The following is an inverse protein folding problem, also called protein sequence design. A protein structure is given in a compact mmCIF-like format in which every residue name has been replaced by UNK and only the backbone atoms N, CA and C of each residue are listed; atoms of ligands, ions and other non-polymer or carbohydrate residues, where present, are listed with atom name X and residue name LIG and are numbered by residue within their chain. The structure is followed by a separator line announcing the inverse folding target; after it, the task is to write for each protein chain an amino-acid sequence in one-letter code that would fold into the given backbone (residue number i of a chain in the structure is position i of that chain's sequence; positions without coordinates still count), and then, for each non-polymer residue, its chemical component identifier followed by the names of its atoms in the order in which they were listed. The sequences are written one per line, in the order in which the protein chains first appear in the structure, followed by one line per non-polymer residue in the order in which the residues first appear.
data_IF_336802004560
#
_entry.id   IF_336802004560
#
_cell.length_a   1.000
_cell.length_b   1.000
_cell.length_c   1.000
_cell.angle_alpha   90.00
_cell.angle_beta   90.00
_cell.angle_gamma   90.00
#
_symmetry.space_group_name_H-M   'P 1'
#
loop_
_entity.id
_entity.type
_entity.pdbx_description
1 polymer ?
#
# COMPACT_ATOMS: atom_id res chain seq x y z
N UNK A 1 -3.85 -13.68 -18.22
CA UNK A 1 -2.80 -13.88 -17.59
C UNK A 1 -2.45 -14.44 -16.30
N UNK A 2 -1.98 -15.01 -15.15
CA UNK A 2 -2.50 -15.28 -14.03
C UNK A 2 -1.86 -14.42 -12.95
N UNK A 3 -2.82 -13.76 -12.30
CA UNK A 3 -1.67 -13.05 -11.23
C UNK A 3 -1.72 -13.53 -10.38
N UNK A 4 -0.40 -13.14 -9.72
CA UNK A 4 0.58 -14.05 -8.70
C UNK A 4 0.25 -13.15 -7.45
N UNK A 5 -0.38 -13.55 -6.44
CA UNK A 5 -0.64 -12.93 -5.09
C UNK A 5 1.08 -13.02 -4.09
N UNK A 6 1.22 -11.43 -4.04
CA UNK A 6 1.94 -11.81 -2.96
C UNK A 6 1.66 -11.41 -1.41
N UNK A 7 1.94 -11.40 -0.07
CA UNK A 7 1.26 -10.99 1.10
C UNK A 7 2.77 -10.22 1.69
N UNK A 8 2.26 -8.71 1.88
CA UNK A 8 3.24 -7.79 2.70
C UNK A 8 2.62 -7.84 4.18
N UNK A 9 3.38 -8.66 4.50
CA UNK A 9 3.42 -8.71 6.22
C UNK A 9 3.85 -7.53 7.45
N UNK A 10 3.34 -6.87 8.25
CA UNK A 10 3.78 -5.80 8.75
C UNK A 10 2.79 -6.29 10.57
N UNK A 11 4.49 -5.77 11.88
CA UNK A 11 3.49 -6.52 12.75
C UNK A 11 2.78 -5.30 13.72
N UNK A 12 2.68 -4.34 12.82
CA UNK A 12 1.51 -2.87 12.82
C UNK A 12 0.57 -2.80 11.62
N UNK A 13 0.28 -3.24 10.86
CA UNK A 13 -0.64 -3.61 9.34
C UNK A 13 -1.10 -5.02 9.17
N UNK A 14 -0.63 -6.01 9.70
CA UNK A 14 -1.36 -7.01 9.46
C UNK A 14 -0.34 -7.64 8.24
N UNK A 15 -1.59 -8.43 7.30
CA UNK A 15 -1.42 -8.88 5.98
C UNK A 15 -2.16 -8.12 5.27
N UNK A 16 -1.86 -7.56 4.13
CA UNK A 16 -2.35 -7.01 2.92
C UNK A 16 -1.65 -7.86 1.67
N UNK A 17 -2.72 -8.42 0.77
CA UNK A 17 -2.45 -9.04 -0.44
C UNK A 17 -2.35 -8.06 -1.67
N UNK A 18 -1.25 -8.45 -1.79
CA UNK A 18 -0.52 -7.40 -3.54
C UNK A 18 -0.87 -8.45 -4.39
N UNK A 19 -1.13 -7.39 -5.75
CA UNK A 19 -0.52 -7.93 -7.22
C UNK A 19 -0.18 -7.04 -7.71
N UNK A 20 1.17 -7.69 -8.89
CA UNK A 20 2.25 -7.16 -9.34
C UNK A 20 1.19 -6.32 -10.72
N UNK A 21 1.22 -5.04 -11.56
CA UNK A 21 0.29 -5.00 -12.24
C UNK A 21 1.39 -3.59 -12.84
N UNK A 22 1.73 -3.39 -14.21
CA UNK A 22 2.55 -3.26 -14.92
C UNK A 22 3.83 -2.38 -14.19
N UNK A 23 4.38 -3.54 -13.69
CA UNK A 23 5.38 -3.39 -12.60
C UNK A 23 5.50 -2.96 -11.39
N UNK A 24 4.44 -2.34 -11.17
CA UNK A 24 4.08 -1.66 -9.80
C UNK A 24 3.21 -2.71 -8.72
N UNK A 25 3.33 -2.60 -7.53
CA UNK A 25 2.91 -3.13 -6.54
C UNK A 25 1.26 -2.83 -6.20
N UNK A 26 0.03 -3.45 -6.40
CA UNK A 26 -1.02 -2.70 -6.25
C UNK A 26 -1.76 -3.59 -4.88
N UNK A 27 -2.09 -2.97 -3.68
CA UNK A 27 -2.82 -3.48 -2.82
C UNK A 27 -3.93 -3.98 -3.07
N UNK A 28 -4.53 -5.56 -2.70
CA UNK A 28 -6.24 -5.68 -2.06
C UNK A 28 -6.96 -4.96 -1.65
N UNK A 29 -7.34 -4.09 -1.63
CA UNK A 29 -8.59 -2.78 -1.11
C UNK A 29 -9.49 -2.83 -0.21
N UNK A 30 -9.93 -4.62 -0.36
CA UNK A 30 -10.69 -5.09 0.87
C UNK A 30 -9.67 -5.43 2.09
N UNK A 31 -8.37 -5.97 2.06
CA UNK A 31 -7.53 -6.11 2.83
C UNK A 31 -7.47 -4.77 3.75
N UNK A 32 -7.00 -3.81 2.83
CA UNK A 32 -6.43 -2.21 3.39
C UNK A 32 -7.98 -2.11 4.40
N UNK A 33 -9.23 -2.01 3.34
CA UNK A 33 -10.16 -1.13 4.08
C UNK A 33 -10.47 -1.93 5.48
N UNK A 34 -10.20 -3.07 5.39
CA UNK A 34 -10.24 -4.00 6.82
C UNK A 34 -9.68 -3.75 8.18
N UNK A 35 -8.60 -3.49 7.74
CA UNK A 35 -7.11 -3.20 8.58
C UNK A 35 -7.18 -1.94 8.96
N UNK A 36 -7.94 -1.10 8.11
CA UNK A 36 -8.50 0.39 9.05
C UNK A 36 -9.80 0.70 9.34
N UNK A 37 -10.27 -0.88 9.47
CA UNK A 37 -12.01 -1.29 10.27
C UNK A 37 -12.64 -0.87 9.35
N UNK A 38 -12.89 0.10 8.61
CA UNK A 38 -14.29 -0.03 7.81
C UNK A 38 -15.22 -1.24 7.83
N UNK A 39 -16.21 -1.26 8.12
CA UNK A 39 -17.04 -1.79 8.10
C UNK A 39 -17.78 -2.12 7.26
N UNK A 40 -18.05 -1.35 6.37
CA UNK A 40 -18.37 -1.61 4.79
C UNK A 40 -16.93 -1.01 3.94
N UNK A 41 -16.15 -2.46 3.42
CA UNK A 41 -15.02 -2.38 2.62
C UNK A 41 -15.50 -1.73 1.49
N UNK A 42 -16.34 -2.27 0.86
CA UNK A 42 -16.39 -1.66 -0.69
C UNK A 42 -17.21 -0.20 -1.05
N UNK A 43 -18.07 -0.12 0.34
CA UNK A 43 -18.35 1.23 0.13
C UNK A 43 -17.24 2.55 1.03
N UNK A 44 -16.59 1.74 1.66
CA UNK A 44 -15.04 2.55 1.28
C UNK A 44 -14.06 2.97 -0.09
N UNK A 45 -14.15 1.72 -0.59
CA UNK A 45 -13.59 2.05 -1.98
C UNK A 45 -14.15 2.51 -2.68
N UNK A 46 -15.59 3.01 -2.87
CA UNK A 46 -16.06 3.69 -3.36
C UNK A 46 -15.93 4.93 -3.14
N UNK A 47 -16.25 5.68 -1.75
CA UNK A 47 -15.98 6.69 -1.35
C UNK A 47 -14.93 7.71 -1.56
N UNK A 48 -13.87 6.93 -1.17
CA UNK A 48 -12.38 7.17 -0.63
C UNK A 48 -11.61 7.02 -1.33
N UNK A 49 -11.45 5.90 -2.76
CA UNK A 49 -10.82 5.59 -3.46
C UNK A 49 -10.79 6.37 -5.18
N UNK A 50 -10.26 6.93 -5.84
CA UNK A 50 -10.41 7.69 -6.87
C UNK A 50 -10.23 6.70 -8.04
N UNK A 51 -11.27 6.64 -9.00
CA UNK A 51 -11.76 5.95 -10.41
C UNK A 51 -10.31 5.44 -10.71
N UNK A 52 -9.83 6.46 -10.94
CA UNK A 52 -8.05 5.84 -11.69
C UNK A 52 -6.85 5.38 -10.68
N UNK A 53 -7.17 5.68 -9.43
CA UNK A 53 -6.71 5.16 -7.97
C UNK A 53 -7.16 3.19 -7.69
N UNK A 54 -8.15 3.12 -8.64
CA UNK A 54 -8.55 1.89 -8.32
C UNK A 54 -8.56 1.14 -9.61
N UNK A 55 -8.72 -0.33 -10.04
CA UNK A 55 -9.19 -1.17 -10.53
C UNK A 55 -9.46 -2.66 -10.19
N UNK A 56 -9.95 -3.82 -10.97
CA UNK A 56 -10.47 -4.71 -10.54
C UNK A 56 -9.75 -5.81 -11.27
N UNK A 57 -9.42 -6.79 -10.77
CA UNK A 57 -8.75 -7.70 -11.59
C UNK A 57 -9.39 -9.13 -11.03
N UNK A 58 -9.17 -10.42 -11.84
CA UNK A 58 -9.71 -11.73 -11.55
C UNK A 58 -8.42 -12.31 -11.11
N UNK A 59 -9.20 -13.06 -9.77
CA UNK A 59 -7.89 -13.41 -8.32
C UNK A 59 -8.26 -15.09 -8.69
N UNK A 60 -7.44 -15.64 -9.29
CA UNK A 60 -7.72 -17.23 -9.18
C UNK A 60 -6.92 -17.68 -7.67
N UNK A 61 -7.80 -18.17 -6.42
CA UNK A 61 -6.99 -19.00 -5.54
C UNK A 61 -6.23 -20.78 -6.13
N UNK A 62 -4.83 -20.74 -5.46
CA UNK A 62 -4.35 -21.93 -6.43
C UNK A 62 -5.03 -23.53 -5.36
N UNK A 63 -5.63 -24.09 -6.04
CA UNK A 63 -6.05 -25.15 -6.07
C UNK A 63 -8.46 -24.94 -6.29
N UNK A 64 -8.56 -24.12 -6.67
CA UNK A 64 -10.09 -23.84 -6.54
C UNK A 64 -9.98 -22.91 -7.93
N UNK A 65 -11.42 -23.59 -8.74
CA UNK A 65 -11.83 -22.94 -9.98
C UNK A 65 -12.50 -21.48 -9.94
N UNK A 66 -12.23 -21.08 -8.85
CA UNK A 66 -13.23 -19.85 -8.24
C UNK A 66 -12.61 -18.57 -8.47
N UNK A 67 -12.79 -17.52 -9.69
CA UNK A 67 -12.61 -16.76 -10.29
C UNK A 67 -13.31 -15.37 -9.40
N UNK A 68 -12.67 -14.91 -8.54
CA UNK A 68 -13.25 -13.64 -7.98
C UNK A 68 -12.23 -12.36 -8.57
N UNK A 69 -13.41 -11.64 -8.73
CA UNK A 69 -13.13 -10.26 -9.18
C UNK A 69 -12.82 -9.38 -7.70
N UNK A 70 -11.53 -8.92 -7.67
CA UNK A 70 -10.97 -7.93 -6.28
C UNK A 70 -10.91 -6.85 -6.85
N UNK A 71 -11.41 -5.80 -6.06
CA UNK A 71 -10.67 -4.64 -6.57
C UNK A 71 -8.98 -4.31 -5.59
N UNK A 72 -8.10 -3.96 -6.37
CA UNK A 72 -6.96 -3.34 -6.11
C UNK A 72 -6.78 -1.74 -6.28
N UNK A 73 -6.23 -1.38 -5.65
CA UNK A 73 -5.68 0.03 -5.11
C UNK A 73 -4.28 0.01 -5.44
N UNK A 74 -3.76 1.59 -6.17
CA UNK A 74 -2.52 1.55 -6.17
C UNK A 74 -2.12 2.28 -4.84
N UNK A 75 -1.07 2.62 -4.78
CA UNK A 75 -0.03 3.77 -3.80
C UNK A 75 -1.00 5.08 -3.42
N UNK A 76 -1.69 5.91 -4.12
CA UNK A 76 -2.62 6.73 -3.90
C UNK A 76 -3.67 6.35 -3.63
N UNK A 77 -4.16 5.18 -4.13
CA UNK A 77 -5.56 4.91 -3.53
C UNK A 77 -5.63 4.40 -1.90
N UNK A 78 -4.32 3.88 -1.78
CA UNK A 78 -3.99 3.93 -0.98
C UNK A 78 -3.77 4.53 0.27
N UNK A 79 -3.22 5.71 0.10
CA UNK A 79 -3.21 7.10 0.72
C UNK A 79 -4.63 7.56 1.20
N UNK A 80 -5.63 7.37 -0.07
CA UNK A 80 -6.83 8.35 0.28
C UNK A 80 -7.76 7.33 1.17
N UNK A 81 -7.60 6.28 1.20
CA UNK A 81 -8.66 5.93 2.29
C UNK A 81 -7.71 6.00 3.71
N UNK A 82 -6.25 6.22 4.03
CA UNK A 82 -5.49 6.13 5.10
C UNK A 82 -5.88 7.71 5.68
N UNK A 83 -5.83 8.70 5.00
CA UNK A 83 -6.49 9.94 5.33
C UNK A 83 -7.90 10.45 5.49
N UNK A 84 -8.36 9.45 4.49
CA UNK A 84 -9.98 9.52 4.82
C UNK A 84 -10.42 8.87 6.22
N UNK A 85 -9.60 8.01 7.00
CA UNK A 85 -9.94 7.11 8.07
C UNK A 85 -10.11 7.91 8.88
N UNK A 86 -10.64 7.81 10.36
CA UNK A 86 -11.06 7.84 11.49
C UNK A 86 -10.84 6.79 12.35
N UNK A 87 -10.19 6.03 12.16
CA UNK A 87 -10.13 5.20 13.19
C UNK A 87 -8.54 5.00 14.04
N UNK A 88 -8.35 5.35 15.14
CA UNK A 88 -7.39 5.07 15.84
C UNK A 88 -5.48 4.96 14.97
N UNK A 89 -5.70 3.77 14.58
CA UNK A 89 -4.67 3.01 13.90
C UNK A 89 -4.37 4.19 12.68
N UNK A 90 -5.40 4.35 12.04
CA UNK A 90 -4.91 4.97 10.41
C UNK A 90 -4.49 6.58 11.21
N UNK A 91 -4.67 7.26 12.19
CA UNK A 91 -4.43 8.50 12.80
C UNK A 91 -3.32 8.62 13.20
N UNK A 92 -2.42 7.06 13.94
CA UNK A 92 -1.33 6.78 13.84
C UNK A 92 -0.37 6.48 12.90
N UNK A 93 -0.86 6.02 12.15
CA UNK A 93 0.01 6.03 10.99
C UNK A 93 -0.29 7.32 10.16
N UNK A 94 -1.05 7.90 9.68
CA UNK A 94 -1.26 9.51 9.56
C UNK A 94 -0.25 10.19 10.44
N UNK A 95 -0.09 10.40 11.59
CA UNK A 95 0.55 11.33 12.23
C UNK A 95 1.93 10.67 12.56
N UNK A 96 2.37 9.74 12.12
CA UNK A 96 3.54 9.00 11.69
C UNK A 96 3.81 9.69 10.47
N UNK A 97 3.13 9.73 9.15
CA UNK A 97 3.76 9.92 8.00
C UNK A 97 3.72 11.42 8.05
N UNK A 98 2.75 11.99 8.61
CA UNK A 98 3.05 13.89 8.86
C UNK A 98 3.79 14.12 9.68
N UNK A 99 4.19 13.75 11.01
CA UNK A 99 4.97 14.39 11.63
C UNK A 99 6.54 13.75 11.34
N UNK A 100 6.85 12.87 10.49
CA UNK A 100 8.12 12.19 10.79
C UNK A 100 8.29 11.85 9.51
N UNK A 101 8.18 11.31 8.52
CA UNK A 101 8.37 10.43 6.95
C UNK A 101 8.38 11.68 6.24
N UNK A 102 7.36 12.67 6.09
CA UNK A 102 6.87 13.93 5.18
C UNK A 102 7.81 14.83 5.56
N UNK A 103 8.31 15.27 6.76
CA UNK A 103 9.46 16.30 7.22
C UNK A 103 10.82 15.97 6.89
N UNK A 104 10.96 14.29 7.13
CA UNK A 104 12.58 14.09 6.54
C UNK A 104 12.93 14.50 5.17
N UNK A 105 11.44 13.96 4.60
CA UNK A 105 11.61 13.80 3.08
C UNK A 105 11.88 15.39 2.47
N UNK A 106 11.33 16.32 3.05
CA UNK A 106 11.56 17.34 2.88
C UNK A 106 13.11 18.27 3.26
N UNK A 107 13.54 17.60 4.34
CA UNK A 107 15.03 18.55 4.81
C UNK A 107 16.09 17.61 3.94
N UNK A 108 16.15 16.32 3.58
CA UNK A 108 16.96 15.11 3.08
C UNK A 108 16.39 14.72 1.39
N UNK A 109 15.66 15.04 1.30
CA UNK A 109 15.50 14.60 -0.17
C UNK A 109 14.61 13.55 -0.25
N UNK A 110 15.15 12.65 0.57
CA UNK A 110 14.25 11.48 0.54
C UNK A 110 13.98 11.17 1.88
N UNK A 111 13.64 9.80 2.13
CA UNK A 111 13.30 8.76 3.56
C UNK A 111 14.04 7.58 3.21
N UNK A 112 15.01 7.04 4.29
CA UNK A 112 15.79 6.01 4.36
C UNK A 112 15.72 5.65 5.67
N UNK A 113 15.35 4.32 5.95
CA UNK A 113 15.25 3.50 7.42
C UNK A 113 16.43 3.40 7.76
N UNK A 114 17.28 2.94 7.26
CA UNK A 114 18.86 3.18 7.53
C UNK A 114 20.04 4.14 6.32
N UNK A 115 21.14 4.47 7.07
CA UNK A 115 22.40 4.63 6.31
C UNK A 115 22.61 4.03 5.06
N UNK A 116 23.23 2.68 5.25
CA UNK A 116 22.99 1.37 4.20
C UNK A 116 22.32 1.72 2.80
N UNK A 117 20.82 1.63 3.31
CA UNK A 117 20.32 2.27 2.29
C UNK A 117 20.08 3.52 1.74
N UNK A 118 20.55 4.65 2.62
CA UNK A 118 20.91 5.52 1.53
C UNK A 118 21.86 5.25 0.87
N UNK A 119 22.67 5.10 0.88
CA UNK A 119 23.79 4.77 0.05
C UNK A 119 23.12 4.14 -0.86
N UNK A 120 22.73 3.30 -0.97
CA UNK A 120 22.49 2.08 -2.69
C UNK A 120 21.41 2.91 -3.19
N UNK A 121 20.43 3.48 -2.31
CA UNK A 121 18.77 3.90 -3.04
C UNK A 121 19.90 5.58 -3.97
N UNK A 122 20.53 6.23 -2.78
CA UNK A 122 20.68 7.71 -3.75
C UNK A 122 22.08 8.11 -3.96
N UNK A 123 22.90 7.28 -3.49
CA UNK A 123 24.37 7.44 -3.93
C UNK A 123 25.06 5.97 -3.96
N UNK A 124 24.41 5.25 -4.78
CA UNK A 124 24.76 4.08 -5.19
C UNK A 124 25.96 3.46 -6.08
N UNK A 125 26.80 4.74 -6.74
CA UNK A 125 28.44 5.00 -7.15
C UNK A 125 29.09 5.51 -6.31
N UNK A 126 29.19 5.46 -5.30
CA UNK A 126 29.73 5.66 -3.77
C UNK A 126 30.95 4.34 -3.37
N UNK A 127 30.50 3.41 -3.45
CA UNK A 127 30.83 1.91 -3.25
C UNK A 127 31.87 1.62 -4.85
N UNK A 128 31.86 2.67 -5.57
CA UNK A 128 33.17 2.24 -7.19
C UNK A 128 34.66 3.49 -6.31
N UNK A 129 35.60 2.56 -6.18
CA UNK A 129 36.67 3.09 -6.28
C UNK A 129 37.60 3.64 -7.08
#
# INVERSE_FOLDING_TARGET
MKNMIKIFENDEFGKVRTVIKDGEPWLVGKDVAEILGYSNTRDALSRHVDTEDKTTVVISDSGSNYKSKTTIINESGFYSLVLSSKMPRAKEFRRWVTAEVLPTIRRTGGYVSNEDMFIKNYLPFLDEP
#
